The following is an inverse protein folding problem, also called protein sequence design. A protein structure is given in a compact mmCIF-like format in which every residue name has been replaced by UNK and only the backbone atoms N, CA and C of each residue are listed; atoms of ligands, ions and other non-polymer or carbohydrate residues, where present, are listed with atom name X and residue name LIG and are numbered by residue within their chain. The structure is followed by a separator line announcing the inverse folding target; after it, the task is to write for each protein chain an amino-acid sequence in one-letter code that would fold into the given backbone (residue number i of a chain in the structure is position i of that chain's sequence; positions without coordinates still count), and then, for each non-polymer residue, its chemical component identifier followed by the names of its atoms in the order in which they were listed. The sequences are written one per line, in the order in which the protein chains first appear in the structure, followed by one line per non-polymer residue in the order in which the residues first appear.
data_IF_944413997524
#
_entry.id   IF_944413997524
#
_cell.length_a   1.000
_cell.length_b   1.000
_cell.length_c   1.000
_cell.angle_alpha   90.00
_cell.angle_beta   90.00
_cell.angle_gamma   90.00
#
_symmetry.space_group_name_H-M   'P 1'
#
loop_
_entity.id
_entity.type
_entity.pdbx_description
1 polymer ?
#
# COMPACT_ATOMS: atom_id res chain seq x y z
N UNK A 1 -34.40 -21.03 26.44
CA UNK A 1 -33.88 -20.72 25.33
C UNK A 1 -33.65 -19.52 25.92
N UNK A 2 -32.91 -18.71 25.67
CA UNK A 2 -32.82 -16.94 25.93
C UNK A 2 -32.80 -16.59 24.71
N UNK A 3 -33.65 -15.86 23.70
CA UNK A 3 -33.38 -15.06 22.50
C UNK A 3 -32.69 -14.10 22.32
N UNK A 4 -31.34 -14.53 22.35
CA UNK A 4 -30.69 -13.35 22.20
C UNK A 4 -30.90 -12.61 21.15
N UNK A 5 -31.51 -11.58 21.28
CA UNK A 5 -31.95 -10.02 20.96
C UNK A 5 -30.16 -10.17 20.00
N UNK A 6 -30.74 -10.54 18.13
CA UNK A 6 -29.97 -10.17 17.30
C UNK A 6 -29.17 -8.06 17.28
N UNK A 7 -28.26 -7.84 16.96
CA UNK A 7 -27.47 -6.71 17.39
C UNK A 7 -28.48 -5.96 15.99
N UNK A 8 -28.51 -4.64 16.10
CA UNK A 8 -28.90 -3.94 15.18
C UNK A 8 -27.68 -2.94 14.84
N UNK A 9 -27.42 -3.20 13.53
CA UNK A 9 -26.03 -2.75 12.32
C UNK A 9 -26.30 -2.03 11.54
N UNK A 10 -25.64 -0.86 11.22
CA UNK A 10 -25.79 0.30 10.32
C UNK A 10 -24.54 -0.19 9.44
N UNK A 11 -25.17 -0.34 8.25
CA UNK A 11 -23.49 -0.17 7.27
C UNK A 11 -23.73 0.91 6.60
N UNK A 12 -22.41 1.80 6.52
CA UNK A 12 -22.37 2.92 5.73
C UNK A 12 -21.23 2.62 5.01
N UNK A 13 -21.49 2.99 3.14
CA UNK A 13 -20.73 2.62 2.59
C UNK A 13 -20.17 1.88 1.94
N UNK A 14 -21.12 1.21 1.01
CA UNK A 14 -21.36 0.18 -0.14
C UNK A 14 -20.38 -0.05 -0.75
N UNK A 15 -18.77 -0.01 -0.86
CA UNK A 15 -17.78 -0.14 -1.81
C UNK A 15 -17.34 -1.45 -1.34
N UNK A 16 -16.57 -2.16 -1.85
CA UNK A 16 -15.54 -3.47 -1.19
C UNK A 16 -15.59 -3.48 0.51
N UNK A 17 -15.39 -2.42 1.08
CA UNK A 17 -15.67 -2.89 2.75
C UNK A 17 -16.73 -2.77 3.04
N UNK A 18 -17.70 -2.25 3.00
CA UNK A 18 -18.95 -2.07 2.97
C UNK A 18 -19.94 -3.82 2.95
N UNK A 19 -19.22 -3.96 1.37
CA UNK A 19 -19.87 -5.36 1.09
C UNK A 19 -19.52 -6.45 2.00
N UNK A 20 -18.12 -6.22 2.02
CA UNK A 20 -17.80 -7.34 2.76
C UNK A 20 -17.79 -7.55 4.20
N UNK A 21 -18.33 -6.54 4.96
CA UNK A 21 -19.21 -6.22 6.22
C UNK A 21 -20.14 -6.69 6.19
N UNK A 22 -21.06 -6.65 5.39
CA UNK A 22 -22.75 -7.08 5.27
C UNK A 22 -22.56 -8.72 5.30
N UNK A 23 -21.41 -9.03 4.09
CA UNK A 23 -21.21 -10.52 4.07
C UNK A 23 -20.77 -11.50 5.33
N UNK A 24 -20.02 -10.64 6.22
CA UNK A 24 -19.84 -11.46 7.03
C UNK A 24 -20.79 -11.30 8.53
N UNK A 25 -21.93 -10.58 8.46
CA UNK A 25 -22.71 -9.72 9.38
C UNK A 25 -24.24 -10.24 9.12
N UNK A 26 -25.26 -10.93 7.90
CA UNK A 26 -25.77 -10.70 7.51
C UNK A 26 -26.49 -11.86 8.66
N UNK A 27 -25.87 -12.96 8.62
CA UNK A 27 -26.96 -13.91 8.97
C UNK A 27 -26.72 -13.84 10.76
N UNK A 28 -26.18 -12.91 11.44
CA UNK A 28 -25.89 -12.91 12.57
C UNK A 28 -26.25 -11.51 13.44
N UNK A 29 -26.76 -10.85 12.71
CA UNK A 29 -27.13 -9.28 12.97
C UNK A 29 -28.43 -8.87 11.86
N UNK A 30 -28.98 -8.07 12.90
CA UNK A 30 -30.46 -6.97 11.87
C UNK A 30 -29.29 -5.92 11.46
N UNK A 31 -29.51 -5.98 10.16
CA UNK A 31 -28.89 -4.88 9.20
C UNK A 31 -29.41 -4.19 8.49
N UNK A 32 -28.94 -2.49 8.27
CA UNK A 32 -29.65 -1.50 7.37
C UNK A 32 -28.28 -1.01 7.10
N UNK A 33 -28.64 -0.72 5.64
CA UNK A 33 -27.38 -0.51 4.93
C UNK A 33 -27.87 0.97 3.81
N UNK A 34 -26.35 1.88 3.61
CA UNK A 34 -26.30 3.04 2.69
C UNK A 34 -24.95 3.35 2.07
N UNK A 35 -25.66 3.79 0.98
CA UNK A 35 -24.03 4.41 0.73
C UNK A 35 -24.27 5.95 -0.42
N UNK A 36 -23.83 6.77 -0.73
CA UNK A 36 -24.77 7.85 -1.15
C UNK A 36 -24.41 8.08 -2.84
N UNK A 37 -23.38 7.10 -3.00
CA UNK A 37 -23.09 6.93 -4.59
C UNK A 37 -23.91 5.61 -5.41
N UNK A 38 -25.40 5.87 -6.18
CA UNK A 38 -26.12 4.96 -6.99
C UNK A 38 -25.68 4.09 -7.43
N UNK A 39 -24.44 3.84 -7.58
CA UNK A 39 -23.64 2.93 -8.53
C UNK A 39 -23.54 2.09 -7.49
N UNK A 40 -23.17 2.62 -6.05
CA UNK A 40 -22.46 1.48 -5.25
C UNK A 40 -23.99 0.69 -4.36
N UNK A 41 -25.37 1.32 -4.15
CA UNK A 41 -26.68 1.17 -3.89
C UNK A 41 -27.25 0.22 -4.77
N UNK A 42 -26.91 0.12 -6.26
CA UNK A 42 -27.05 -0.82 -7.76
C UNK A 42 -26.32 -1.99 -7.03
N UNK A 43 -25.16 -1.55 -7.19
CA UNK A 43 -24.31 -3.37 -7.21
C UNK A 43 -25.02 -3.55 -5.60
N UNK A 44 -25.55 -3.27 -4.64
CA UNK A 44 -25.84 -3.85 -3.35
C UNK A 44 -26.89 -4.66 -4.07
N UNK A 45 -27.68 -3.61 -4.31
CA UNK A 45 -29.39 -4.76 -4.91
C UNK A 45 -29.22 -5.82 -5.76
N UNK A 46 -27.83 -5.53 -6.30
CA UNK A 46 -27.90 -6.86 -7.67
C UNK A 46 -27.39 -7.71 -6.97
N UNK A 47 -26.66 -8.06 -5.90
CA UNK A 47 -26.19 -9.00 -5.06
C UNK A 47 -27.13 -9.23 -3.80
N UNK A 48 -27.80 -8.90 -3.04
CA UNK A 48 -28.80 -9.07 -1.80
C UNK A 48 -30.33 -8.02 -1.95
N UNK A 49 -30.76 -8.46 -0.96
CA UNK A 49 -32.20 -7.79 -0.68
C UNK A 49 -32.02 -6.46 -0.08
N UNK A 50 -32.84 -5.51 -1.71
CA UNK A 50 -32.53 -4.08 -1.32
C UNK A 50 -33.71 -3.60 -0.45
N UNK A 51 -34.49 -4.41 0.57
CA UNK A 51 -34.94 -3.85 0.87
C UNK A 51 -34.20 -3.35 2.07
N UNK A 52 -32.98 -3.83 2.56
CA UNK A 52 -32.26 -3.30 3.35
C UNK A 52 -31.89 -1.77 3.29
N UNK A 53 -31.38 -1.26 1.53
CA UNK A 53 -31.12 0.04 1.56
C UNK A 53 -32.11 0.57 2.51
N UNK A 54 -31.51 1.51 3.08
CA UNK A 54 -32.15 2.49 4.03
C UNK A 54 -32.00 4.01 4.04
N UNK A 55 -32.37 4.80 3.44
CA UNK A 55 -32.22 6.49 3.70
C UNK A 55 -31.78 7.32 5.17
N UNK A 56 -30.81 7.94 5.16
CA UNK A 56 -30.36 8.21 6.68
C UNK A 56 -31.57 9.43 6.71
N UNK A 57 -32.37 9.83 6.08
CA UNK A 57 -33.86 9.86 6.92
C UNK A 57 -34.78 9.27 7.52
N UNK A 58 -34.52 7.83 7.57
CA UNK A 58 -34.96 6.65 8.03
C UNK A 58 -34.76 6.62 9.53
N UNK A 59 -35.65 6.46 10.83
CA UNK A 59 -35.65 6.87 12.30
C UNK A 59 -34.60 5.40 12.80
N UNK A 60 -34.74 4.57 11.67
CA UNK A 60 -34.09 3.23 11.85
C UNK A 60 -32.35 3.45 12.27
N UNK A 61 -32.19 4.52 11.41
CA UNK A 61 -30.35 4.80 11.65
C UNK A 61 -30.84 5.21 13.37
N UNK A 62 -31.64 5.92 13.79
CA UNK A 62 -31.50 6.23 15.64
C UNK A 62 -31.36 5.32 16.33
N UNK A 63 -31.84 3.85 15.96
CA UNK A 63 -31.94 2.94 16.90
C UNK A 63 -31.03 1.81 16.63
N UNK A 64 -29.52 2.21 16.00
CA UNK A 64 -28.70 1.16 16.03
C UNK A 64 -27.94 0.73 17.30
N UNK A 65 -27.25 -0.43 17.31
CA UNK A 65 -26.61 -1.11 19.10
C UNK A 65 -25.04 -0.12 17.97
N UNK A 66 -25.11 -0.03 16.93
CA UNK A 66 -23.24 0.12 15.85
C UNK A 66 -23.76 0.51 14.72
N UNK A 67 -22.60 1.53 14.18
CA UNK A 67 -22.25 1.94 12.74
C UNK A 67 -20.86 1.16 12.58
N UNK A 68 -21.00 0.51 11.23
CA UNK A 68 -19.87 0.39 10.63
C UNK A 68 -19.88 1.26 9.53
N UNK A 69 -18.71 2.07 9.13
CA UNK A 69 -18.34 3.00 8.41
C UNK A 69 -17.35 3.12 7.44
N UNK A 70 -17.11 2.83 6.33
CA UNK A 70 -16.12 2.68 5.36
C UNK A 70 -15.39 3.89 5.19
N UNK A 71 -14.25 3.71 4.53
CA UNK A 71 -12.78 4.36 5.29
C UNK A 71 -13.68 5.90 4.16
N UNK A 72 -13.70 5.52 2.96
CA UNK A 72 -14.12 6.78 2.18
C UNK A 72 -14.82 7.67 2.58
N UNK A 73 -16.07 7.20 3.27
CA UNK A 73 -16.77 8.11 3.84
C UNK A 73 -16.11 9.81 4.38
N UNK A 74 -16.60 10.50 4.51
CA UNK A 74 -15.74 11.94 4.98
C UNK A 74 -16.29 11.88 6.44
N UNK A 75 -15.27 12.59 7.33
CA UNK A 75 -15.63 12.75 8.97
C UNK A 75 -15.99 13.76 8.91
N UNK A 76 -16.92 14.19 8.33
CA UNK A 76 -17.70 15.55 8.58
C UNK A 76 -19.05 15.04 7.89
N UNK A 77 -19.38 13.84 7.70
CA UNK A 77 -20.63 13.44 6.89
C UNK A 77 -21.67 13.60 7.71
N UNK A 78 -23.09 13.85 7.63
CA UNK A 78 -23.97 12.98 8.06
C UNK A 78 -24.24 12.21 9.15
N UNK A 79 -24.20 11.28 8.98
CA UNK A 79 -24.37 10.27 9.10
C UNK A 79 -23.44 9.65 10.37
N UNK A 80 -22.38 10.35 11.27
CA UNK A 80 -21.79 11.13 11.99
C UNK A 80 -22.38 12.44 13.02
N UNK A 81 -22.91 12.92 12.66
CA UNK A 81 -24.10 13.76 13.74
C UNK A 81 -25.02 12.78 13.73
N UNK A 82 -25.69 12.03 13.08
CA UNK A 82 -26.57 10.96 13.47
C UNK A 82 -26.22 10.27 14.51
N UNK A 83 -24.72 9.51 14.45
CA UNK A 83 -24.44 8.58 15.30
C UNK A 83 -24.28 9.64 16.47
N UNK A 84 -23.71 10.56 16.69
CA UNK A 84 -23.28 11.59 18.08
C UNK A 84 -24.80 12.03 18.48
N UNK A 85 -25.32 12.30 18.03
CA UNK A 85 -27.09 12.53 18.57
C UNK A 85 -27.63 11.53 19.37
N UNK A 86 -27.35 10.61 19.04
CA UNK A 86 -27.87 9.00 19.59
C UNK A 86 -26.75 8.35 20.24
N UNK A 87 -25.78 8.47 20.66
CA UNK A 87 -24.21 7.72 21.29
C UNK A 87 -24.47 6.47 20.19
N UNK A 88 -24.28 6.78 19.15
CA UNK A 88 -24.23 4.91 18.28
C UNK A 88 -22.83 4.88 18.33
N UNK A 89 -22.15 4.30 18.49
CA UNK A 89 -20.37 3.89 18.66
C UNK A 89 -20.48 3.84 16.51
N UNK A 90 -19.45 3.80 16.08
CA UNK A 90 -19.04 4.33 14.72
C UNK A 90 -17.91 2.98 15.01
N UNK A 91 -17.46 2.10 14.44
CA UNK A 91 -16.40 1.55 14.30
C UNK A 91 -16.20 1.14 12.68
N UNK A 92 -14.54 0.55 12.20
CA UNK A 92 -14.23 0.12 11.38
C UNK A 92 -14.03 -1.46 11.25
N UNK A 93 -14.49 -1.91 9.76
CA UNK A 93 -13.99 -3.45 9.32
C UNK A 93 -12.72 -3.86 10.12
N UNK A 94 -11.84 -3.27 10.52
CA UNK A 94 -10.69 -3.87 11.37
C UNK A 94 -11.19 -3.76 12.52
N UNK A 95 -11.70 -2.81 13.40
CA UNK A 95 -12.06 -3.50 14.18
C UNK A 95 -12.98 -4.77 14.45
N UNK A 96 -13.59 -5.03 13.80
CA UNK A 96 -14.68 -6.09 13.44
C UNK A 96 -13.98 -7.33 13.41
N UNK A 97 -12.93 -7.16 12.67
CA UNK A 97 -11.78 -8.03 12.09
C UNK A 97 -10.87 -8.00 13.56
N UNK A 98 -10.72 -7.35 14.35
CA UNK A 98 -9.87 -7.50 15.70
C UNK A 98 -10.51 -8.04 16.70
N UNK A 99 -12.21 -7.87 16.88
CA UNK A 99 -12.99 -8.63 17.58
C UNK A 99 -12.99 -9.98 17.57
N UNK A 100 -13.51 -10.40 16.23
CA UNK A 100 -13.28 -11.48 15.83
C UNK A 100 -11.93 -12.63 15.86
N UNK A 101 -10.66 -11.73 16.15
CA UNK A 101 -10.11 -12.41 16.21
C UNK A 101 -8.58 -12.16 17.22
N UNK A 102 -9.55 -11.66 18.28
CA UNK A 102 -8.59 -11.34 19.33
C UNK A 102 -7.09 -11.78 20.14
N UNK A 103 -7.37 -13.10 19.77
CA UNK A 103 -6.29 -14.19 20.44
C UNK A 103 -5.06 -14.26 19.61
N UNK A 104 -4.94 -13.23 18.33
CA UNK A 104 -4.06 -13.42 16.99
C UNK A 104 -3.24 -12.38 17.47
N UNK A 105 -1.96 -12.77 16.83
CA UNK A 105 -1.14 -11.17 16.52
C UNK A 105 -1.39 -10.63 15.11
N UNK A 106 -1.85 -8.92 15.60
CA UNK A 106 -1.73 -8.11 14.05
C UNK A 106 -0.66 -7.42 13.98
N UNK A 107 -0.15 -7.41 12.91
CA UNK A 107 1.25 -7.03 12.43
C UNK A 107 0.66 -5.76 12.08
N UNK A 108 0.37 -4.25 12.21
CA UNK A 108 0.32 -3.02 11.02
C UNK A 108 0.68 -2.35 10.61
N UNK A 109 0.94 -2.28 9.35
CA UNK A 109 2.07 -1.09 8.45
C UNK A 109 1.09 -0.17 8.10
N UNK A 110 1.74 1.33 8.19
CA UNK A 110 1.38 2.66 7.60
C UNK A 110 2.67 3.21 6.95
N UNK A 111 2.11 4.25 6.51
CA UNK A 111 3.16 5.28 5.69
C UNK A 111 2.80 6.16 4.71
N UNK A 112 3.49 6.74 4.13
CA UNK A 112 2.39 7.21 3.16
C UNK A 112 3.24 6.33 1.99
N UNK A 113 4.90 6.00 1.71
CA UNK A 113 4.97 5.00 0.78
C UNK A 113 5.24 3.69 0.93
N UNK A 114 5.35 2.61 0.57
CA UNK A 114 6.31 1.21 1.04
C UNK A 114 5.10 0.93 1.09
N UNK A 115 4.09 1.01 1.65
CA UNK A 115 3.13 0.22 2.79
C UNK A 115 2.63 -1.21 2.57
N UNK A 116 2.43 -1.37 0.88
CA UNK A 116 1.86 -2.58 0.43
C UNK A 116 3.25 -3.46 -0.06
N UNK A 117 3.98 -2.76 -0.36
CA UNK A 117 5.61 -3.87 -0.54
C UNK A 117 5.92 -4.28 0.92
N UNK A 118 5.99 -3.41 1.87
CA UNK A 118 6.55 -4.46 3.31
C UNK A 118 5.11 -5.29 4.50
N UNK A 119 4.23 -4.76 3.92
CA UNK A 119 3.30 -5.45 4.06
C UNK A 119 3.16 -7.27 3.42
N UNK A 120 3.59 -7.11 1.97
CA UNK A 120 3.95 -8.54 1.35
C UNK A 120 4.79 -8.67 1.62
N UNK A 121 5.84 -8.28 2.15
CA UNK A 121 7.45 -8.71 2.43
C UNK A 121 7.53 -9.86 3.56
N UNK A 122 6.86 -8.56 4.58
CA UNK A 122 6.56 -9.56 5.97
C UNK A 122 5.98 -10.88 5.75
N UNK A 123 4.59 -10.81 5.31
CA UNK A 123 3.78 -11.98 5.09
C UNK A 123 4.56 -13.14 4.28
N UNK A 124 5.62 -13.04 3.01
CA UNK A 124 6.48 -13.43 2.40
C UNK A 124 7.53 -13.88 3.59
N UNK A 125 8.04 -13.22 4.23
CA UNK A 125 8.75 -13.77 5.16
C UNK A 125 8.47 -14.93 6.35
N UNK A 126 7.37 -14.16 6.71
CA UNK A 126 6.57 -15.24 7.91
C UNK A 126 6.15 -16.47 7.08
N UNK A 127 5.29 -16.68 6.22
CA UNK A 127 4.87 -17.62 5.55
C UNK A 127 5.65 -18.64 4.99
N UNK A 128 6.86 -18.26 4.71
CA UNK A 128 7.86 -18.92 3.79
C UNK A 128 8.80 -19.67 4.55
N UNK A 129 8.77 -19.34 6.33
CA UNK A 129 9.04 -20.09 7.30
C UNK A 129 7.99 -21.10 8.20
N UNK A 130 7.40 -21.05 7.70
CA UNK A 130 6.10 -22.05 8.42
C UNK A 130 5.02 -20.89 9.09
N UNK A 131 5.07 -20.16 8.96
CA UNK A 131 3.88 -19.23 10.18
C UNK A 131 2.90 -18.79 9.14
N UNK A 132 1.75 -19.09 9.55
CA UNK A 132 0.32 -18.02 8.75
C UNK A 132 -0.05 -17.29 9.08
N UNK A 133 0.49 -15.55 8.21
CA UNK A 133 0.39 -14.51 8.54
C UNK A 133 -0.24 -14.62 7.13
N UNK A 134 -1.61 -14.21 6.59
CA UNK A 134 -2.52 -13.79 5.61
C UNK A 134 -2.05 -11.85 5.73
N UNK A 135 -2.36 -11.73 4.07
CA UNK A 135 -2.31 -10.34 4.14
C UNK A 135 -4.10 -9.79 3.94
N UNK A 136 -4.20 -8.53 4.47
CA UNK A 136 -5.68 -8.12 4.38
C UNK A 136 -5.43 -6.38 4.83
N UNK A 137 -6.50 -5.89 4.80
CA UNK A 137 -6.64 -4.35 4.59
C UNK A 137 -6.93 -3.59 3.58
N UNK A 138 -6.38 -2.57 3.40
CA UNK A 138 -6.02 -1.41 2.24
C UNK A 138 -5.13 -2.22 0.59
N UNK A 139 -4.68 -3.48 0.96
CA UNK A 139 -3.76 -4.12 0.00
C UNK A 139 -4.95 -5.67 0.48
N UNK A 140 -4.66 -6.02 -0.92
CA UNK A 140 -5.44 -7.59 -1.23
C UNK A 140 -6.79 -7.43 -1.40
N UNK A 141 -7.51 -7.99 0.21
CA UNK A 141 -8.58 -8.35 0.17
C UNK A 141 -9.24 -7.35 1.74
N UNK A 142 -10.45 -7.33 1.33
CA UNK A 142 -10.95 -6.73 2.37
C UNK A 142 -10.64 -7.38 3.57
N UNK A 143 -10.71 -6.37 5.22
CA UNK A 143 -10.12 -7.16 6.51
C UNK A 143 -11.09 -8.37 6.72
N UNK A 144 -12.62 -8.05 6.75
CA UNK A 144 -13.49 -9.52 7.17
C UNK A 144 -13.07 -10.60 5.89
N UNK A 145 -12.78 -10.23 4.68
CA UNK A 145 -12.31 -11.09 3.56
C UNK A 145 -11.40 -11.91 3.57
N UNK A 146 -9.96 -11.55 4.81
CA UNK A 146 -9.12 -12.29 4.65
C UNK A 146 -9.24 -14.01 4.96
N UNK A 147 -8.48 -14.70 4.28
CA UNK A 147 -8.26 -16.14 4.70
C UNK A 147 -8.07 -16.65 6.68
N UNK A 148 -8.68 -17.15 7.12
CA UNK A 148 -8.65 -17.67 8.45
C UNK A 148 -7.40 -18.01 8.83
N UNK A 149 -6.80 -17.51 9.87
CA UNK A 149 -4.92 -17.63 10.13
C UNK A 149 -5.40 -18.32 11.50
N UNK A 150 -4.18 -18.99 12.00
CA UNK A 150 -3.89 -19.88 13.15
C UNK A 150 -3.28 -18.39 14.09
N UNK A 151 -2.07 -18.05 13.71
CA UNK A 151 -0.92 -17.25 14.19
C UNK A 151 -1.54 -15.52 14.40
N UNK A 152 -2.04 -14.48 13.12
CA UNK A 152 -2.42 -13.43 13.16
C UNK A 152 -2.40 -12.93 11.31
N UNK A 153 -2.61 -11.67 11.25
CA UNK A 153 -2.47 -11.27 10.23
C UNK A 153 -1.36 -9.98 9.77
N UNK A 154 -0.90 -9.97 8.46
CA UNK A 154 -0.79 -8.34 8.50
C UNK A 154 -1.38 -7.54 7.67
N UNK A 155 -1.47 -6.30 8.42
CA UNK A 155 -2.18 -5.49 7.92
C UNK A 155 -1.51 -4.33 7.35
N UNK A 156 -2.37 -4.07 5.83
CA UNK A 156 -1.91 -2.57 5.30
C UNK A 156 -2.83 -1.27 6.02
N UNK A 157 -2.42 -0.80 6.35
CA UNK A 157 -3.83 0.85 6.85
C UNK A 157 -3.48 2.13 6.22
N UNK A 158 -4.40 2.16 5.80
CA UNK A 158 -4.52 3.82 5.06
C UNK A 158 -4.68 4.69 6.80
N UNK A 159 -4.15 6.19 6.31
CA UNK A 159 -4.21 7.17 7.03
C UNK A 159 -6.29 7.14 7.20
N UNK A 160 -7.27 7.15 6.79
CA UNK A 160 -8.42 6.97 6.32
C UNK A 160 -9.21 5.93 7.18
N UNK A 161 -8.09 4.67 7.27
CA UNK A 161 -8.96 3.73 7.77
C UNK A 161 -8.51 3.84 9.64
N UNK A 162 -7.17 4.14 9.69
CA UNK A 162 -6.80 4.54 11.54
C UNK A 162 -7.65 5.48 11.92
N UNK A 163 -8.03 6.86 11.15
CA UNK A 163 -9.16 7.64 11.62
C UNK A 163 -10.56 6.84 12.53
N UNK A 164 -10.84 5.90 11.19
CA UNK A 164 -11.81 5.11 12.34
C UNK A 164 -11.88 4.27 13.18
N UNK A 165 -10.67 3.57 13.52
CA UNK A 165 -10.05 2.66 14.23
C UNK A 165 -10.88 3.24 15.82
N UNK A 166 -11.37 2.16 16.66
CA UNK A 166 -11.31 2.40 17.62
C UNK A 166 -11.19 1.61 19.08
N UNK A 167 -11.09 -0.16 18.43
CA UNK A 167 -10.68 -0.94 19.26
C UNK A 167 -9.33 -1.30 19.09
N UNK A 168 -8.99 -1.87 17.68
CA UNK A 168 -8.14 -2.52 17.45
C UNK A 168 -6.64 -2.22 18.19
N UNK A 169 -5.64 -3.12 17.96
CA UNK A 169 -4.49 -2.76 18.49
C UNK A 169 -3.07 -3.57 17.90
N UNK A 170 -1.87 -3.22 17.25
CA UNK A 170 -1.37 -4.16 16.68
C UNK A 170 -0.49 -4.65 17.62
N UNK A 171 0.00 -5.70 17.57
CA UNK A 171 1.05 -6.49 18.44
C UNK A 171 2.00 -5.69 17.98
N UNK A 172 2.77 -5.39 16.61
CA UNK A 172 3.54 -5.05 16.12
C UNK A 172 2.63 -4.03 14.83
N UNK A 173 3.46 -2.78 15.06
CA UNK A 173 3.04 -1.23 14.90
C UNK A 173 4.45 -0.97 13.42
N UNK A 174 4.09 -0.69 12.24
CA UNK A 174 5.78 -0.09 11.80
C UNK A 174 4.72 1.10 11.09
N UNK A 175 5.84 2.00 10.92
CA UNK A 175 5.66 3.56 10.44
C UNK A 175 7.04 3.64 9.51
N UNK A 176 6.59 3.68 8.48
CA UNK A 176 7.75 3.81 7.05
C UNK A 176 7.92 4.94 6.92
N UNK A 177 6.95 5.87 6.51
CA UNK A 177 7.50 7.69 5.93
C UNK A 177 6.16 8.16 6.10
N UNK A 178 6.33 9.53 6.34
CA UNK A 178 5.09 10.48 6.16
C UNK A 178 5.77 11.33 5.17
N UNK A 179 5.18 12.01 4.41
CA UNK A 179 5.50 12.83 3.07
C UNK A 179 4.09 13.40 2.78
N UNK A 180 3.81 14.67 2.50
CA UNK A 180 2.85 15.26 1.86
C UNK A 180 1.57 14.21 1.14
N UNK A 181 0.59 14.00 1.55
CA UNK A 181 -0.33 13.28 0.74
C UNK A 181 -1.61 13.64 1.35
N UNK A 182 -2.74 13.60 0.66
CA UNK A 182 -4.45 13.45 1.08
C UNK A 182 -4.20 14.89 2.41
N UNK A 183 -3.53 15.96 1.30
CA UNK A 183 -4.34 17.43 2.81
C UNK A 183 -5.37 17.78 2.52
N UNK A 184 -6.37 17.19 1.46
CA UNK A 184 -7.91 17.76 0.67
C UNK A 184 -8.38 17.04 2.45
N UNK A 185 -8.05 16.20 2.76
CA UNK A 185 -8.55 15.24 3.67
C UNK A 185 -8.30 15.67 5.27
N UNK A 186 -7.24 15.56 5.49
CA UNK A 186 -6.33 16.19 6.97
C UNK A 186 -6.49 17.29 7.11
N UNK A 187 -6.50 18.01 6.05
CA UNK A 187 -6.36 19.94 6.39
C UNK A 187 -4.66 19.92 5.95
N UNK A 188 -4.50 19.75 7.10
CA UNK A 188 -2.66 19.76 7.33
C UNK A 188 -1.96 18.62 7.56
N UNK A 189 -0.42 19.14 7.41
CA UNK A 189 0.32 17.72 7.75
C UNK A 189 0.07 17.20 9.51
N UNK A 190 -0.32 18.34 10.36
CA UNK A 190 -0.45 18.10 10.95
C UNK A 190 -1.31 16.88 11.74
N UNK A 191 -2.06 17.50 11.11
CA UNK A 191 -3.47 16.06 10.98
C UNK A 191 -3.71 14.63 10.49
N UNK A 192 -2.39 15.00 8.88
CA UNK A 192 -1.68 13.41 8.62
C UNK A 192 -1.05 13.12 9.11
N UNK A 193 -0.06 13.76 10.03
CA UNK A 193 0.60 12.75 11.05
C UNK A 193 -0.20 12.35 12.28
N UNK A 194 -1.20 13.13 12.55
CA UNK A 194 -2.08 12.85 13.88
C UNK A 194 -2.88 11.17 13.33
N UNK A 195 -3.14 11.23 12.38
CA UNK A 195 -4.35 10.06 11.87
C UNK A 195 -3.34 8.98 11.59
N UNK A 196 -1.84 9.16 10.86
CA UNK A 196 -1.33 7.65 10.95
C UNK A 196 -0.56 7.35 12.11
N UNK A 197 -0.42 8.26 13.25
CA UNK A 197 0.07 8.00 14.80
C UNK A 197 -1.36 7.27 15.38
N UNK A 198 -2.37 7.37 15.14
CA UNK A 198 -3.49 6.74 16.12
C UNK A 198 -3.09 4.98 15.54
N UNK A 199 -2.30 4.60 14.56
CA UNK A 199 -1.89 3.62 15.49
C UNK A 199 -1.31 2.86 15.94
N UNK A 200 -0.46 3.40 16.91
CA UNK A 200 0.01 3.35 18.23
C UNK A 200 -0.88 3.76 19.50
N UNK A 201 -2.01 4.51 19.39
CA UNK A 201 -2.50 4.62 20.59
C UNK A 201 -2.77 3.90 21.49
N UNK A 202 -3.36 2.81 21.14
CA UNK A 202 -3.64 1.41 22.44
C UNK A 202 -3.03 0.51 22.19
N UNK A 203 -1.81 1.02 21.99
CA UNK A 203 -0.36 -0.04 22.06
C UNK A 203 0.23 0.19 23.49
N UNK A 204 0.57 -0.79 24.35
CA UNK A 204 1.25 -1.09 25.53
C UNK A 204 2.91 -1.70 25.42
N UNK A 205 3.14 -1.80 26.95
CA UNK A 205 4.24 -2.63 27.06
C UNK A 205 4.55 -3.69 26.24
N UNK A 206 3.66 -4.74 26.09
CA UNK A 206 3.47 -6.08 24.91
C UNK A 206 3.88 -5.86 23.70
N UNK A 207 3.62 -4.61 23.51
CA UNK A 207 3.93 -4.08 21.64
C UNK A 207 4.77 -3.58 21.55
N UNK A 208 5.46 -3.76 20.16
CA UNK A 208 6.25 -3.17 19.42
C UNK A 208 5.84 -2.16 18.36
N UNK A 209 6.48 -1.03 18.24
CA UNK A 209 6.29 -0.37 17.33
C UNK A 209 8.04 0.04 16.51
N UNK A 210 7.75 -0.44 15.26
CA UNK A 210 9.10 -0.49 14.28
C UNK A 210 9.09 1.18 13.33
N UNK A 211 9.90 2.29 13.44
CA UNK A 211 9.77 3.23 13.18
C UNK A 211 11.12 3.96 12.17
N UNK A 212 11.01 4.76 11.08
CA UNK A 212 11.79 5.24 10.45
C UNK A 212 12.05 6.36 10.82
N UNK A 213 13.15 6.54 11.05
CA UNK A 213 13.91 8.01 11.69
C UNK A 213 14.80 8.51 11.16
N UNK A 214 14.73 8.57 9.99
CA UNK A 214 15.64 8.91 8.52
C UNK A 214 14.35 10.26 8.29
N UNK A 215 12.87 9.75 7.71
CA UNK A 215 12.05 10.75 8.11
C UNK A 215 11.81 12.28 9.05
N UNK A 216 11.53 13.15 9.05
CA UNK A 216 11.58 13.80 10.10
C UNK A 216 10.42 14.06 10.58
N UNK A 217 9.09 13.68 10.30
CA UNK A 217 7.74 13.83 10.95
C UNK A 217 7.71 12.21 11.61
N UNK A 218 8.36 11.21 11.23
CA UNK A 218 8.23 9.71 11.61
C UNK A 218 9.37 9.70 13.29
N UNK A 219 10.48 10.59 12.81
CA UNK A 219 11.32 11.39 14.21
C UNK A 219 10.68 11.61 14.85
N UNK A 220 9.92 12.92 14.95
CA UNK A 220 9.01 13.34 16.12
C UNK A 220 8.32 12.42 16.48
N UNK A 221 7.42 11.40 15.82
CA UNK A 221 6.67 10.86 16.42
C UNK A 221 7.29 9.50 17.43
N UNK A 222 8.42 8.94 17.11
CA UNK A 222 9.73 8.20 17.98
C UNK A 222 9.92 8.88 19.03
N UNK A 223 10.04 9.81 18.98
CA UNK A 223 10.67 11.00 20.09
C UNK A 223 9.41 11.30 21.45
N UNK A 224 8.12 11.47 20.65
CA UNK A 224 7.36 11.24 21.35
C UNK A 224 6.73 10.00 22.46
N UNK A 225 6.57 9.21 21.34
CA UNK A 225 6.55 8.24 22.10
C UNK A 225 7.84 7.06 22.39
N UNK A 226 8.83 7.34 22.75
CA UNK A 226 10.34 7.80 23.87
C UNK A 226 10.04 7.90 24.69
N UNK A 227 8.63 8.96 25.43
CA UNK A 227 9.05 9.87 26.04
C UNK A 227 7.56 9.13 26.98
N UNK A 228 6.93 9.02 26.21
CA UNK A 228 5.62 8.21 27.05
C UNK A 228 6.36 6.80 27.33
N UNK A 229 7.07 6.15 27.07
CA UNK A 229 7.30 5.03 28.00
C UNK A 229 6.54 4.07 27.95
N UNK A 230 5.42 3.79 26.76
CA UNK A 230 4.59 3.03 27.10
C UNK A 230 4.96 1.67 25.98
N UNK A 231 5.79 1.92 25.26
CA UNK A 231 5.67 0.51 23.86
C UNK A 231 7.10 0.59 24.11
N UNK A 232 7.20 -1.09 23.33
CA UNK A 232 8.79 -1.14 22.75
C UNK A 232 9.21 -0.57 21.29
N UNK A 233 9.85 0.42 21.06
CA UNK A 233 10.37 0.60 20.18
C UNK A 233 11.85 0.85 19.79
N UNK A 234 11.31 0.21 18.42
CA UNK A 234 12.91 -0.39 17.22
C UNK A 234 12.87 1.08 15.80
N UNK A 235 13.87 2.14 16.51
CA UNK A 235 14.28 3.04 15.51
C UNK A 235 14.89 2.18 14.08
N UNK A 236 14.52 2.61 12.99
CA UNK A 236 15.72 1.82 11.70
C UNK A 236 16.04 3.20 11.28
N UNK A 237 16.88 2.90 10.71
CA UNK A 237 17.60 4.14 9.49
C UNK A 237 18.04 3.37 8.24
N UNK A 238 18.31 3.86 6.99
CA UNK A 238 18.75 3.04 5.59
C UNK A 238 20.06 4.56 5.39
N UNK A 239 20.41 6.24 6.11
CA UNK A 239 20.96 6.24 5.84
C UNK A 239 22.23 7.30 6.44
N UNK A 240 22.26 6.03 7.94
CA UNK A 240 22.99 6.55 9.49
C UNK A 240 22.98 4.93 9.97
N UNK A 241 24.42 4.36 10.19
CA UNK A 241 24.27 3.45 11.76
C UNK A 241 23.57 3.94 12.90
N UNK A 242 22.94 3.01 13.42
CA UNK A 242 22.48 3.67 14.53
C UNK A 242 22.98 2.65 15.86
N UNK A 243 23.35 3.38 16.88
CA UNK A 243 24.12 3.02 18.49
C UNK A 243 22.81 1.58 19.13
N UNK A 244 21.46 2.02 19.06
CA UNK A 244 20.22 1.31 19.28
C UNK A 244 19.59 1.03 18.70
N UNK A 245 19.22 0.27 17.38
CA UNK A 245 18.42 -0.01 16.56
C UNK A 245 18.93 -0.80 15.44
N UNK A 246 18.31 -0.81 14.21
CA UNK A 246 18.70 -1.46 13.23
C UNK A 246 18.52 -0.42 12.16
N UNK A 247 19.98 -0.66 10.87
CA UNK A 247 20.31 0.16 9.65
C UNK A 247 20.84 -0.87 8.80
N UNK A 248 20.59 -0.19 7.67
CA UNK A 248 20.59 -0.81 6.43
C UNK A 248 21.79 0.33 5.28
N UNK A 249 23.22 -0.22 5.23
CA UNK A 249 24.08 0.66 4.91
C UNK A 249 25.21 -0.17 3.80
N UNK A 250 25.02 0.35 2.65
CA UNK A 250 25.77 -0.41 1.72
C UNK A 250 25.42 -2.17 1.58
N UNK A 251 24.38 -2.38 1.32
CA UNK A 251 23.49 -3.32 1.34
C UNK A 251 23.78 -4.51 2.15
N UNK A 252 24.35 -4.20 3.71
CA UNK A 252 24.45 -4.79 5.08
C UNK A 252 23.04 -4.22 5.86
N UNK A 253 22.54 -5.27 6.73
CA UNK A 253 21.95 -4.97 7.57
C UNK A 253 22.71 -5.09 8.95
N UNK A 254 22.87 -3.99 9.57
CA UNK A 254 23.22 -3.84 10.97
C UNK A 254 22.47 -3.83 12.05
N UNK A 255 22.21 -4.92 12.56
CA UNK A 255 21.48 -5.29 13.95
C UNK A 255 22.20 -4.58 15.07
N UNK A 256 22.39 -3.20 15.75
CA UNK A 256 22.63 -3.16 17.11
C UNK A 256 21.43 -2.95 18.33
N UNK A 257 20.22 -3.51 17.89
CA UNK A 257 19.23 -4.01 18.96
C UNK A 257 19.42 -5.21 19.14
N UNK A 258 19.03 -6.15 18.63
CA UNK A 258 18.81 -7.77 18.58
C UNK A 258 19.71 -8.36 19.40
N UNK A 259 21.14 -8.25 18.62
CA UNK A 259 22.35 -9.24 18.64
C UNK A 259 23.80 -8.57 17.96
N UNK A 260 23.87 -7.00 17.90
CA UNK A 260 25.04 -6.23 17.83
C UNK A 260 25.68 -6.93 16.47
N UNK A 261 25.25 -7.44 15.30
CA UNK A 261 25.84 -8.21 14.14
C UNK A 261 25.61 -7.32 13.34
N UNK A 262 26.12 -8.16 11.79
CA UNK A 262 25.93 -7.61 10.60
C UNK A 262 25.89 -8.61 9.62
N UNK A 263 25.14 -8.81 8.19
CA UNK A 263 24.10 -9.44 7.65
C UNK A 263 24.66 -8.87 6.32
N UNK A 264 25.03 -9.22 5.31
CA UNK A 264 25.14 -8.72 3.75
C UNK A 264 23.88 -9.29 3.05
N UNK A 265 23.00 -8.82 2.75
CA UNK A 265 21.83 -8.81 2.05
C UNK A 265 21.95 -9.32 0.38
N UNK A 266 21.29 -10.28 0.67
CA UNK A 266 21.41 -11.16 -1.05
C UNK A 266 20.89 -10.13 -2.09
N UNK A 267 20.70 -10.24 -3.06
CA UNK A 267 20.00 -9.21 -4.45
C UNK A 267 19.03 -10.05 -4.73
N UNK A 268 18.05 -9.37 -4.98
CA UNK A 268 16.98 -9.34 -5.09
C UNK A 268 16.35 -8.13 -6.63
N UNK A 269 16.19 -8.39 -7.62
CA UNK A 269 15.60 -7.56 -8.59
C UNK A 269 14.14 -6.71 -8.35
N UNK A 270 13.46 -7.16 -7.50
CA UNK A 270 12.25 -6.95 -7.08
C UNK A 270 12.45 -5.56 -6.26
N UNK A 271 13.14 -5.97 -5.57
CA UNK A 271 14.00 -4.77 -3.92
C UNK A 271 14.43 -3.82 -4.45
N UNK A 272 14.88 -3.74 -6.11
CA UNK A 272 16.17 -2.52 -5.91
C UNK A 272 15.66 -1.07 -5.30
N UNK A 273 16.59 -0.42 -5.35
CA UNK A 273 16.83 1.16 -4.59
C UNK A 273 16.45 1.44 -3.24
N UNK A 274 16.91 2.85 -2.72
CA UNK A 274 17.17 2.50 -1.14
C UNK A 274 15.54 2.63 -0.14
N UNK A 275 14.49 2.99 -1.68
CA UNK A 275 13.39 3.11 -0.86
C UNK A 275 12.92 1.51 -0.37
N UNK A 276 13.50 0.35 -0.90
CA UNK A 276 13.04 -0.98 -0.94
C UNK A 276 13.94 -1.57 0.45
N UNK A 277 15.77 -0.95 0.50
CA UNK A 277 16.35 -1.09 2.01
C UNK A 277 14.98 -0.68 3.51
N UNK A 278 14.37 0.52 3.35
CA UNK A 278 13.57 0.87 3.99
C UNK A 278 12.33 0.14 4.72
N UNK A 279 11.97 -0.96 2.81
CA UNK A 279 10.68 -2.18 3.10
C UNK A 279 11.02 -3.09 3.77
N UNK A 280 12.66 -3.57 3.63
CA UNK A 280 13.48 -4.76 3.75
C UNK A 280 13.93 -4.55 5.03
N UNK A 281 14.24 -3.48 5.80
CA UNK A 281 14.72 -3.35 7.50
C UNK A 281 13.53 -3.18 8.30
N UNK A 282 12.65 -3.02 7.92
CA UNK A 282 11.36 -2.57 8.70
C UNK A 282 10.69 -3.98 8.82
N UNK A 283 10.66 -5.26 7.53
CA UNK A 283 9.84 -6.32 7.82
C UNK A 283 10.93 -7.24 8.19
N UNK A 284 12.50 -6.82 8.18
CA UNK A 284 13.42 -7.60 9.54
C UNK A 284 13.55 -7.45 10.44
N UNK A 285 12.73 -6.10 11.15
CA UNK A 285 12.73 -5.89 12.39
C UNK A 285 11.58 -6.72 12.58
N UNK A 286 10.22 -6.65 12.07
CA UNK A 286 8.87 -7.43 12.65
C UNK A 286 9.29 -8.97 12.57
N UNK A 287 9.92 -9.77 11.39
CA UNK A 287 10.34 -10.68 11.70
C UNK A 287 11.41 -11.37 12.84
N UNK A 288 12.29 -10.23 13.18
CA UNK A 288 13.04 -10.57 14.15
C UNK A 288 12.24 -10.72 16.04
N UNK A 289 11.32 -9.66 15.62
CA UNK A 289 9.99 -9.50 16.87
C UNK A 289 9.69 -10.85 17.33
N UNK A 290 9.05 -11.81 15.95
CA UNK A 290 8.25 -13.05 15.73
C UNK A 290 9.16 -13.99 16.18
N UNK A 291 10.67 -13.74 15.94
CA UNK A 291 11.90 -14.80 16.69
C UNK A 291 12.38 -15.63 15.69
N UNK A 292 12.41 -14.86 14.57
CA UNK A 292 12.97 -15.82 12.99
C UNK A 292 14.51 -15.10 13.24
N UNK A 293 15.69 -15.95 12.58
CA UNK A 293 16.88 -15.72 12.50
C UNK A 293 17.24 -15.04 11.29
N UNK A 294 18.03 -14.28 11.45
CA UNK A 294 18.30 -13.40 9.87
C UNK A 294 18.84 -14.26 9.11
N UNK A 295 19.55 -15.24 8.89
CA UNK A 295 19.73 -16.24 7.89
C UNK A 295 18.26 -16.63 7.29
N UNK A 296 17.46 -17.02 7.99
CA UNK A 296 15.69 -17.64 7.28
C UNK A 296 15.03 -16.31 6.96
N UNK A 297 15.48 -14.86 7.26
CA UNK A 297 14.91 -13.85 7.26
C UNK A 297 15.44 -13.22 5.50
N UNK A 298 16.63 -13.39 5.30
CA UNK A 298 17.61 -13.03 4.39
C UNK A 298 17.59 -13.78 3.24
N UNK A 299 17.36 -14.80 3.57
CA UNK A 299 16.94 -16.31 2.30
C UNK A 299 15.61 -15.84 1.88
N UNK A 300 14.87 -15.32 3.14
CA UNK A 300 13.37 -15.00 1.98
C UNK A 300 13.14 -13.85 1.63
N UNK A 301 13.94 -12.83 2.10
CA UNK A 301 13.86 -11.37 1.27
C UNK A 301 14.59 -11.59 -0.07
N UNK A 302 15.42 -12.46 -0.19
CA UNK A 302 16.36 -12.51 -1.65
C UNK A 302 15.54 -13.87 -2.39
N UNK A 303 14.52 -14.28 -2.14
CA UNK A 303 13.20 -14.87 -2.81
C UNK A 303 11.86 -13.75 -3.52
N UNK A 304 11.78 -13.09 -2.55
CA UNK A 304 10.81 -12.43 -2.16
C UNK A 304 10.16 -12.21 -4.28
N UNK A 305 8.95 -12.27 -4.59
CA UNK A 305 8.60 -11.83 -5.65
C UNK A 305 7.40 -10.65 -5.29
N UNK A 306 7.90 -9.62 -6.02
CA UNK A 306 7.14 -7.99 -6.12
C UNK A 306 5.84 -7.75 -5.80
N UNK A 307 4.76 -7.82 -5.32
CA UNK A 307 3.19 -7.76 -5.99
C UNK A 307 3.00 -7.19 -7.31
N UNK A 308 2.16 -7.60 -7.89
CA UNK A 308 1.59 -7.19 -9.22
C UNK A 308 1.76 -5.94 -9.52
N UNK A 309 2.41 -5.44 -10.63
CA UNK A 309 2.38 -3.65 -10.98
C UNK A 309 3.00 -2.81 -9.94
N UNK A 310 3.71 -3.84 -9.23
CA UNK A 310 4.88 -2.52 -8.27
C UNK A 310 5.97 -2.94 -7.96
N UNK A 311 6.66 -2.12 -9.15
CA UNK A 311 7.84 -1.92 -9.85
C UNK A 311 8.43 -3.79 -10.16
N UNK A 312 7.63 -4.18 -10.29
CA UNK A 312 7.73 -5.90 -10.82
C UNK A 312 8.48 -6.11 -11.72
N UNK A 313 9.71 -7.37 -11.58
CA UNK A 313 10.52 -7.42 -12.20
C UNK A 313 9.86 -8.59 -13.26
N UNK A 314 9.26 -8.68 -14.60
CA UNK A 314 8.72 -9.34 -15.56
C UNK A 314 9.33 -10.28 -15.81
N UNK A 315 10.95 -9.84 -16.62
CA UNK A 315 11.76 -10.66 -17.21
C UNK A 315 13.08 -10.35 -17.80
N UNK A 316 13.86 -11.33 -18.28
CA UNK A 316 14.81 -10.13 -19.39
C UNK A 316 15.02 -11.28 -20.44
N UNK A 317 14.83 -10.10 -21.73
CA UNK A 317 15.45 -10.69 -23.11
C UNK A 317 16.18 -9.67 -23.20
N UNK A 318 17.78 -10.75 -23.85
CA UNK A 318 18.90 -10.22 -24.85
C UNK A 318 19.64 -8.84 -23.97
N UNK A 319 19.52 -9.02 -22.68
CA UNK A 319 19.51 -8.14 -21.62
C UNK A 319 19.22 -6.88 -21.95
N UNK A 320 18.07 -6.93 -21.92
CA UNK A 320 16.95 -6.25 -21.26
C UNK A 320 15.71 -6.25 -20.55
N UNK A 321 15.56 -6.20 -19.15
CA UNK A 321 14.92 -5.90 -18.14
C UNK A 321 14.00 -5.24 -18.31
N UNK A 322 12.67 -6.06 -17.95
CA UNK A 322 11.27 -5.52 -17.97
C UNK A 322 10.99 -5.16 -16.87
N UNK A 323 10.65 -4.18 -16.67
CA UNK A 323 10.11 -3.83 -14.75
C UNK A 323 8.09 -2.94 -15.17
N UNK A 324 7.56 -3.40 -14.32
CA UNK A 324 6.07 -2.93 -14.20
C UNK A 324 6.08 -1.99 -13.40
N UNK A 325 5.63 -1.20 -13.00
CA UNK A 325 5.14 -0.26 -12.38
C UNK A 325 3.87 0.76 -12.51
N UNK A 326 3.02 -0.31 -12.82
CA UNK A 326 1.37 0.51 -13.70
C UNK A 326 1.07 0.97 -12.41
N UNK A 327 1.23 0.53 -10.94
CA UNK A 327 0.30 1.28 -9.85
C UNK A 327 1.14 2.57 -9.52
N UNK A 328 2.32 3.19 -10.22
CA UNK A 328 2.75 4.39 -10.23
C UNK A 328 2.09 5.56 -11.09
N UNK A 329 0.82 5.63 -10.04
CA UNK A 329 -0.30 6.72 -11.07
C UNK A 329 0.13 7.61 -10.53
N UNK A 330 0.98 8.76 -10.17
CA UNK A 330 1.26 9.95 -10.11
C UNK A 330 3.20 9.92 -10.11
N UNK A 331 3.50 11.47 -10.36
CA UNK A 331 4.85 11.52 -10.91
C UNK A 331 6.06 11.38 -9.13
N UNK A 332 5.50 11.34 -8.39
CA UNK A 332 6.34 10.90 -6.93
C UNK A 332 6.65 9.00 -6.52
N UNK A 333 5.18 8.40 -7.64
CA UNK A 333 5.85 6.88 -7.64
C UNK A 333 6.50 6.71 -8.15
N UNK A 334 6.24 7.03 -9.47
CA UNK A 334 6.93 7.17 -10.35
C UNK A 334 8.91 7.76 -10.36
N UNK A 335 8.66 7.96 -10.04
CA UNK A 335 9.97 9.19 -9.72
C UNK A 335 11.04 8.04 -8.62
N UNK A 336 10.50 7.30 -7.82
CA UNK A 336 11.18 6.05 -6.70
C UNK A 336 11.59 4.75 -7.76
N UNK A 337 10.86 4.49 -9.28
CA UNK A 337 11.19 3.61 -9.78
C UNK A 337 12.23 3.96 -10.69
N UNK A 338 12.22 5.14 -11.17
CA UNK A 338 13.30 5.68 -12.32
C UNK A 338 14.74 6.17 -10.90
N UNK A 339 14.37 6.13 -9.79
CA UNK A 339 15.79 6.73 -8.82
C UNK A 339 16.38 5.07 -9.02
N UNK A 340 15.45 3.80 -9.12
CA UNK A 340 16.38 2.97 -8.52
C UNK A 340 16.85 1.62 -10.27
N UNK A 341 17.18 2.74 -11.14
CA UNK A 341 17.57 2.06 -12.38
C UNK A 341 18.23 2.92 -13.66
N UNK A 342 19.04 2.59 -13.87
CA UNK A 342 19.95 3.18 -14.95
C UNK A 342 19.70 3.11 -16.50
N UNK A 343 19.50 3.92 -17.30
CA UNK A 343 19.24 3.47 -18.53
C UNK A 343 18.33 2.66 -19.14
N UNK A 344 17.13 3.55 -18.98
CA UNK A 344 15.59 3.46 -19.18
C UNK A 344 15.27 3.63 -19.97
N UNK A 345 14.31 3.45 -20.84
CA UNK A 345 13.63 3.40 -21.94
C UNK A 345 12.32 3.17 -21.21
N UNK A 346 11.98 4.23 -20.96
CA UNK A 346 10.21 4.58 -20.03
C UNK A 346 9.66 5.09 -20.45
N UNK A 347 8.30 4.01 -20.34
CA UNK A 347 6.29 3.97 -20.30
C UNK A 347 5.85 4.60 -19.53
N UNK A 348 5.08 5.94 -20.38
CA UNK A 348 4.32 7.07 -19.32
C UNK A 348 3.38 7.61 -19.88
N UNK A 349 2.31 7.38 -18.94
CA UNK A 349 0.54 8.46 -20.08
C UNK A 349 -0.39 7.71 -19.42
N UNK A 350 -1.51 8.46 -19.61
CA UNK A 350 -2.53 8.41 -19.09
C UNK A 350 -3.34 9.52 -18.42
N UNK A 351 -4.12 9.77 -17.49
CA UNK A 351 -4.87 10.75 -17.28
C UNK A 351 -3.73 11.61 -16.10
N UNK A 352 -2.83 12.88 -16.14
CA UNK A 352 -1.96 13.18 -15.29
C UNK A 352 -2.46 14.03 -14.11
N UNK A 353 -2.04 13.88 -13.01
CA UNK A 353 -2.42 15.33 -12.13
C UNK A 353 -1.71 16.53 -11.98
N UNK A 354 -2.47 17.11 -11.49
CA UNK A 354 -1.38 18.60 -11.52
C UNK A 354 -0.16 18.75 -11.02
N UNK A 355 0.80 19.71 -11.91
CA UNK A 355 2.34 19.49 -11.78
C UNK A 355 3.00 18.02 -12.85
N UNK A 356 2.04 17.37 -13.38
CA UNK A 356 2.66 16.58 -14.89
C UNK A 356 3.89 15.46 -13.85
N UNK A 357 4.88 15.80 -14.77
CA UNK A 357 6.09 15.08 -14.80
C UNK A 357 7.43 15.43 -14.13
N UNK A 358 7.07 17.43 -13.54
CA UNK A 358 8.31 18.29 -13.37
C UNK A 358 9.31 17.76 -11.97
N UNK A 359 8.30 16.64 -11.06
CA UNK A 359 9.20 16.18 -10.17
C UNK A 359 9.99 15.06 -10.43
N UNK A 360 10.04 14.44 -11.47
CA UNK A 360 10.93 13.40 -11.99
C UNK A 360 12.23 14.39 -12.86
N UNK A 361 11.85 15.43 -13.67
CA UNK A 361 13.38 16.47 -13.82
C UNK A 361 14.50 16.18 -13.45
N UNK A 362 14.86 15.86 -12.49
CA UNK A 362 16.26 16.05 -11.86
C UNK A 362 16.49 14.74 -11.83
N UNK A 363 15.85 13.73 -12.44
CA UNK A 363 16.21 12.27 -12.62
C UNK A 363 16.28 11.28 -14.18
N UNK A 364 16.25 12.73 -14.97
CA UNK A 364 16.32 12.42 -16.20
C UNK A 364 17.29 11.93 -17.07
N UNK A 365 18.35 12.13 -16.04
CA UNK A 365 20.17 11.44 -17.02
C UNK A 365 19.50 9.79 -16.58
N UNK A 366 18.59 9.42 -16.04
CA UNK A 366 18.83 7.65 -15.92
C UNK A 366 17.88 7.24 -16.74
N UNK A 367 17.10 7.97 -17.65
CA UNK A 367 16.16 7.89 -18.85
C UNK A 367 17.22 7.87 -20.06
N UNK A 368 16.95 6.54 -20.46
CA UNK A 368 17.91 6.96 -22.22
C UNK A 368 16.74 7.31 -23.21
N UNK A 369 15.96 7.33 -22.97
CA UNK A 369 14.58 7.45 -24.19
C UNK A 369 13.01 7.72 -23.42
N UNK A 370 12.24 8.27 -23.70
CA UNK A 370 10.98 8.08 -23.26
C UNK A 370 9.70 8.30 -24.01
N UNK A 371 8.61 7.58 -23.92
CA UNK A 371 7.69 7.11 -24.73
C UNK A 371 6.36 7.38 -23.93
N UNK A 372 5.62 8.50 -24.78
CA UNK A 372 4.81 9.35 -24.15
C UNK A 372 3.18 8.45 -25.16
N UNK A 373 2.45 8.47 -24.02
CA UNK A 373 1.16 8.25 -24.65
C UNK A 373 -0.27 8.28 -23.97
N UNK A 374 -1.56 8.57 -23.89
CA UNK A 374 -2.71 8.69 -23.78
C UNK A 374 -2.77 10.38 -23.51
N UNK A 375 -3.81 10.77 -22.08
CA UNK A 375 -3.75 12.09 -22.52
C UNK A 375 -2.91 12.85 -22.05
N UNK A 376 -2.18 12.25 -21.61
CA UNK A 376 -0.83 13.25 -21.07
C UNK A 376 0.23 13.46 -21.58
N UNK A 377 0.08 12.72 -22.93
CA UNK A 377 1.07 12.69 -23.93
C UNK A 377 2.15 13.91 -24.21
N UNK A 378 1.40 15.42 -24.55
CA UNK A 378 1.67 16.30 -25.31
C UNK A 378 2.44 16.90 -23.98
N UNK A 379 2.00 17.57 -23.06
CA UNK A 379 1.92 17.68 -21.61
C UNK A 379 3.74 17.12 -21.04
N UNK A 380 3.57 15.80 -21.12
CA UNK A 380 5.28 15.44 -20.65
C UNK A 380 6.13 15.55 -21.52
N UNK A 381 5.67 15.35 -23.63
CA UNK A 381 6.84 16.02 -24.37
C UNK A 381 6.81 18.09 -23.95
N UNK A 382 6.24 17.98 -23.85
CA UNK A 382 6.70 19.35 -23.21
C UNK A 382 7.83 19.94 -22.07
N UNK A 383 7.74 18.94 -21.14
CA UNK A 383 8.18 19.08 -19.89
C UNK A 383 9.31 18.57 -19.99
N UNK A 384 9.75 17.70 -20.89
CA UNK A 384 10.73 16.50 -21.29
C UNK A 384 11.57 17.03 -22.78
N UNK A 385 11.17 18.06 -23.37
CA UNK A 385 11.80 18.67 -24.44
C UNK A 385 12.97 19.63 -23.99
N UNK A 386 14.24 18.87 -24.92
CA UNK A 386 15.38 19.42 -24.59
C UNK A 386 16.64 19.04 -23.03
N UNK A 387 15.49 17.95 -23.18
CA UNK A 387 16.26 17.56 -21.82
C UNK A 387 16.68 15.80 -21.89
N UNK A 388 15.48 15.05 -22.31
CA UNK A 388 15.58 13.95 -23.12
C UNK A 388 14.93 13.33 -23.77
N UNK A 389 15.18 12.29 -25.15
CA UNK A 389 15.01 11.85 -25.75
C UNK A 389 14.02 11.81 -25.89
N UNK A 390 12.22 11.88 -26.68
CA UNK A 390 11.28 11.14 -26.34
C UNK A 390 10.28 10.93 -28.30
N UNK A 391 9.26 9.83 -27.96
CA UNK A 391 8.99 9.76 -28.62
C UNK A 391 7.14 9.61 -28.18
N UNK A 392 6.34 10.65 -28.72
CA UNK A 392 4.72 10.56 -28.72
C UNK A 392 4.28 9.17 -29.60
N UNK A 393 2.95 8.73 -28.71
CA UNK A 393 2.98 7.17 -29.45
C UNK A 393 0.99 7.30 -28.63
N UNK A 394 0.29 6.48 -29.64
CA UNK A 394 -1.01 6.65 -29.64
C UNK A 394 -1.53 5.48 -28.27
N UNK A 395 -1.05 4.89 -28.04
CA UNK A 395 -1.34 3.99 -26.72
C UNK A 395 -0.12 2.82 -26.21
N UNK A 396 -0.20 2.45 -25.13
CA UNK A 396 1.15 2.07 -24.22
C UNK A 396 1.56 0.24 -25.42
N UNK A 397 0.43 0.20 -26.24
CA UNK A 397 1.65 -1.34 -26.76
C UNK A 397 2.33 -0.61 -28.05
N UNK A 398 1.61 0.78 -28.62
CA UNK A 398 2.77 1.59 -29.74
C UNK A 398 4.14 1.71 -28.65
N UNK A 399 3.94 2.37 -27.50
CA UNK A 399 5.07 2.60 -26.89
C UNK A 399 5.92 1.24 -26.17
N UNK A 400 5.68 0.18 -26.50
CA UNK A 400 6.32 -1.02 -25.69
C UNK A 400 6.76 -1.48 -26.85
N UNK A 401 6.64 -1.22 -27.98
CA UNK A 401 6.77 -2.16 -29.00
C UNK A 401 7.82 -0.88 -29.61
N UNK A 402 7.74 0.21 -30.12
CA UNK A 402 9.29 1.16 -30.27
C UNK A 402 10.20 1.08 -29.20
N UNK A 403 9.84 1.24 -27.66
CA UNK A 403 10.54 0.74 -26.80
C UNK A 403 11.82 -0.41 -26.77
N UNK A 404 11.00 -1.63 -27.27
CA UNK A 404 12.05 -2.65 -27.41
C UNK A 404 12.33 -2.29 -28.75
N UNK A 405 12.26 -1.82 -29.50
CA UNK A 405 12.95 -1.72 -30.82
C UNK A 405 14.19 -0.96 -30.68
N UNK A 406 13.71 -0.12 -29.89
CA UNK A 406 15.09 1.19 -29.57
C UNK A 406 16.44 0.31 -28.79
N UNK A 407 15.54 -0.31 -27.65
CA UNK A 407 16.56 -1.13 -26.56
C UNK A 407 16.92 -1.87 -27.47
N UNK A 408 16.52 -3.18 -28.19
CA UNK A 408 17.68 -3.72 -29.03
C UNK A 408 18.75 -3.49 -30.24
N UNK A 409 18.35 -2.25 -30.90
CA UNK A 409 19.69 -1.58 -31.38
C UNK A 409 20.37 -0.41 -30.80
N UNK A 410 20.12 -0.41 -29.22
CA UNK A 410 21.28 -0.39 -28.50
C UNK A 410 22.06 -1.08 -28.37
N UNK A 411 23.54 -1.17 -28.75
CA UNK A 411 24.75 -1.79 -28.25
C UNK A 411 24.97 -2.20 -26.76
N UNK A 412 24.46 -0.70 -26.02
CA UNK A 412 24.56 -0.70 -25.13
C UNK A 412 24.78 -2.04 -23.99
N UNK A 413 25.19 -1.60 -22.46
CA UNK A 413 24.84 -2.80 -21.34
C UNK A 413 23.79 -3.76 -21.48
N UNK A 414 23.16 -3.39 -20.00
CA UNK A 414 21.77 -3.65 -19.33
C UNK A 414 21.31 -2.34 -19.78
N UNK A 415 20.02 -3.07 -20.57
CA UNK A 415 18.73 -2.01 -20.29
C UNK A 415 17.64 -2.36 -19.51
N UNK A 416 17.04 -1.27 -19.40
CA UNK A 416 15.56 -1.47 -18.70
C UNK A 416 14.42 -0.59 -19.19
N UNK A 417 13.29 -1.62 -19.94
CA UNK A 417 12.44 -0.98 -20.13
C UNK A 417 11.38 -1.18 -18.85
N UNK A 418 11.12 0.43 -18.70
CA UNK A 418 9.57 0.51 -17.70
C UNK A 418 9.00 1.13 -17.63
N UNK A 419 7.65 0.64 -17.31
CA UNK A 419 6.20 1.23 -17.30
C UNK A 419 6.05 1.93 -16.04
N UNK A 420 6.58 2.73 -15.66
CA UNK A 420 6.10 3.97 -14.62
C UNK A 420 5.29 5.39 -15.07
N UNK A 421 3.80 5.31 -15.45
CA UNK A 421 3.38 5.94 -15.82
C UNK A 421 2.55 7.33 -15.19
N UNK A 422 3.03 7.31 -14.33
CA UNK A 422 2.71 8.82 -14.03
C UNK A 422 1.46 9.07 -13.38
N UNK A 423 0.34 8.39 -14.12
CA UNK A 423 -0.72 8.48 -14.72
C UNK A 423 -1.91 8.02 -13.86
N UNK A 424 -2.91 8.15 -13.70
CA UNK A 424 -4.16 7.21 -13.51
C UNK A 424 -4.70 6.49 -15.58
N UNK A 425 -4.88 5.79 -14.91
CA UNK A 425 -5.31 4.74 -16.63
C UNK A 425 -6.56 5.01 -17.33
N UNK A 426 -7.33 5.55 -16.56
CA UNK A 426 -9.12 5.60 -16.63
C UNK A 426 -9.29 6.08 -18.15
N UNK A 427 -8.20 6.82 -18.73
CA UNK A 427 -8.29 7.23 -20.65
C UNK A 427 -8.28 5.86 -21.19
N UNK A 428 -7.12 4.88 -20.67
CA UNK A 428 -7.47 3.99 -22.00
C UNK A 428 -7.83 2.56 -21.10
N UNK A 429 -7.73 2.63 -19.92
CA UNK A 429 -8.11 1.52 -19.44
C UNK A 429 -8.98 1.52 -17.89
N UNK A 430 -9.96 0.08 -17.27
CA UNK A 430 -10.73 0.27 -16.18
C UNK A 430 -10.02 0.75 -14.99
N UNK A 431 -8.78 0.16 -14.61
CA UNK A 431 -8.13 0.25 -13.74
C UNK A 431 -6.33 0.25 -14.09
N UNK A 432 -5.45 0.64 -13.32
CA UNK A 432 -4.21 0.47 -13.50
C UNK A 432 -4.04 -1.47 -13.78
N UNK A 433 -4.80 -2.01 -13.09
CA UNK A 433 -4.33 -3.69 -12.87
C UNK A 433 -3.90 -3.69 -14.58
N UNK A 434 -5.10 -3.57 -15.20
CA UNK A 434 -5.21 -4.26 -16.45
C UNK A 434 -4.39 -3.41 -17.64
N UNK A 435 -3.95 -2.50 -17.20
CA UNK A 435 -2.89 -1.62 -17.89
C UNK A 435 -1.66 -2.15 -17.39
N UNK A 436 -1.41 -2.88 -16.06
CA UNK A 436 0.00 -3.83 -15.88
C UNK A 436 -0.03 -5.47 -16.50
N UNK A 437 -1.27 -5.65 -16.61
CA UNK A 437 -1.66 -7.24 -17.58
C UNK A 437 -1.14 -7.10 -18.42
N UNK A 438 -1.53 -5.87 -19.74
CA UNK A 438 -1.67 -5.53 -21.05
C UNK A 438 -0.17 -5.85 -21.30
N UNK A 439 0.68 -5.06 -19.98
CA UNK A 439 2.56 -4.63 -20.14
C UNK A 439 3.09 -6.58 -20.22
N UNK A 440 2.77 -7.07 -19.05
CA UNK A 440 2.99 -8.58 -18.96
C UNK A 440 2.96 -8.95 -20.06
N UNK A 441 1.92 -9.27 -20.40
CA UNK A 441 1.33 -9.73 -21.93
C UNK A 441 2.24 -9.49 -23.15
N UNK A 442 1.93 -8.43 -23.21
CA UNK A 442 3.52 -7.71 -24.58
C UNK A 442 4.85 -8.46 -23.84
N UNK A 443 5.22 -8.16 -22.91
CA UNK A 443 6.48 -9.16 -22.14
C UNK A 443 6.59 -10.43 -22.67
N UNK A 444 5.75 -11.56 -22.39
CA UNK A 444 5.96 -12.62 -22.57
C UNK A 444 5.53 -13.13 -24.12
N UNK A 445 5.09 -12.39 -25.28
CA UNK A 445 4.57 -12.72 -26.18
C UNK A 445 6.21 -12.56 -26.90
N UNK A 446 7.01 -11.66 -27.00
CA UNK A 446 8.38 -11.56 -26.88
C UNK A 446 9.38 -12.92 -27.07
N UNK A 447 8.98 -13.58 -25.58
CA UNK A 447 9.46 -14.97 -25.68
C UNK A 447 9.06 -15.99 -26.39
N UNK A 448 7.75 -15.91 -27.11
CA UNK A 448 6.95 -16.82 -28.28
C UNK A 448 7.40 -16.78 -29.22
N UNK A 449 7.91 -16.16 -30.06
CA UNK A 449 8.40 -15.36 -31.50
C UNK A 449 10.08 -15.36 -31.44
N UNK A 450 10.23 -16.63 -30.71
CA UNK A 450 11.83 -17.67 -30.77
C UNK A 450 11.70 -18.65 -31.84
N UNK A 451 10.44 -19.21 -32.40
CA UNK A 451 10.65 -19.86 -33.14
C UNK A 451 10.69 -20.09 -34.69
#
# INVERSE_FOLDING_TARGET
MTSHKKQKIGIFGLGKTGISVYEELQNKCNIIVYDDLEANRNIFEELFDKSLIVSLSDQRWQQLDKIVLSPGVPLTHEILTIANNFNIPVISDIDLLFEKSANLNFIAVTGTNGKSTTTALISHILNSNGLDYPICGNIGVPALKAKSSKEGYVLELSSFQLDLVKTFTAKIAVLLNITPDHLDRHKNMQGYIAAKSKIFDRMGSDNWAVINIDNDYCREVFIKLQQEQRINLIPFSVTKILANGISVIDNKIIDNFFDNSSYELLPNKNLQGVHNSENIIASYAVAKIIGLEPVQIIKSVSNFQSLPHRMQYVGNIKNINFYNDSKATNAMAAMQSIKALDNIYWLAGGIAKEGGIDEITPYFSNIKKAYFYGQAKEMFAETAKNIVDFVICDDLKQAFEFAYKDACSDDGKLKNILLAPSCSSYDQFKNFEERGELFVELCKSLSVNKY
#
